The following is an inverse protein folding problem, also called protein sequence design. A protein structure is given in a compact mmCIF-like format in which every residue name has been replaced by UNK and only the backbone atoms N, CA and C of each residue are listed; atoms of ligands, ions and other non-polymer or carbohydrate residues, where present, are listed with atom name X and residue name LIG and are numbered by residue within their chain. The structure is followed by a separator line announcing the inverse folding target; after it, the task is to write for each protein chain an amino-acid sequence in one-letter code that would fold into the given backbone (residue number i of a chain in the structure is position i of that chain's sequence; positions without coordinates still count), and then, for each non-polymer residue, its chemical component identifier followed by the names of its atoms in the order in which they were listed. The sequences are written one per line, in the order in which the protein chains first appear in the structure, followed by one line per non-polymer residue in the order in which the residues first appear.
data_IF_783228384485
#
_entry.id   IF_783228384485
#
_cell.length_a   1.000
_cell.length_b   1.000
_cell.length_c   1.000
_cell.angle_alpha   90.00
_cell.angle_beta   90.00
_cell.angle_gamma   90.00
#
_symmetry.space_group_name_H-M   'P 1'
#
loop_
_entity.id
_entity.type
_entity.pdbx_description
1 polymer ?
#
# COMPACT_ATOMS: atom_id res chain seq x y z
N UNK A 1 -7.22 -6.99 -2.49
CA UNK A 1 -6.37 -7.60 -0.91
C UNK A 1 -6.89 -8.60 -0.20
N UNK A 2 -8.24 -8.10 0.69
CA UNK A 2 -8.86 -9.08 1.56
C UNK A 2 -9.30 -10.64 0.72
N UNK A 3 -10.04 -10.41 -0.29
CA UNK A 3 -10.34 -11.92 -1.01
C UNK A 3 -8.96 -12.71 -1.27
N UNK A 4 -7.87 -11.86 -1.92
CA UNK A 4 -6.67 -12.69 -1.93
C UNK A 4 -6.29 -13.18 -0.41
N UNK A 5 -6.28 -12.51 0.43
CA UNK A 5 -5.53 -12.95 2.01
C UNK A 5 -6.97 -14.17 1.99
N UNK A 6 -8.06 -13.92 2.41
CA UNK A 6 -8.98 -15.10 2.14
C UNK A 6 -8.33 -16.31 1.80
N UNK A 7 -8.41 -16.17 0.07
CA UNK A 7 -8.33 -17.32 -0.60
C UNK A 7 -6.19 -17.92 -0.27
N UNK A 8 -5.90 -17.23 -0.07
CA UNK A 8 -4.71 -17.95 0.16
C UNK A 8 -4.09 -18.19 1.97
N UNK A 9 -5.27 -17.78 2.72
CA UNK A 9 -5.06 -18.01 4.45
C UNK A 9 -3.88 -16.90 4.82
N UNK A 10 -3.14 -16.28 3.96
CA UNK A 10 -2.01 -15.17 4.92
C UNK A 10 -2.42 -13.56 5.17
N UNK A 11 -1.58 -13.02 5.62
CA UNK A 11 -1.69 -11.97 6.05
C UNK A 11 -1.40 -11.02 4.68
N UNK A 12 -2.55 -9.97 4.55
CA UNK A 12 -2.55 -8.90 3.53
C UNK A 12 -2.85 -7.79 3.76
N UNK A 13 -2.31 -6.47 3.11
CA UNK A 13 -2.78 -5.47 2.79
C UNK A 13 -3.24 -4.71 1.70
N UNK A 14 -3.66 -4.34 1.74
CA UNK A 14 -4.12 -3.30 0.30
C UNK A 14 -3.50 -1.95 0.19
N UNK A 15 -2.75 -1.10 -1.00
CA UNK A 15 -2.11 0.03 -1.18
C UNK A 15 -2.67 0.41 -2.80
N UNK A 16 -3.22 1.71 -3.23
CA UNK A 16 -3.66 2.28 -3.90
C UNK A 16 -3.26 3.46 -3.75
N UNK A 17 -2.98 4.20 -5.39
CA UNK A 17 -2.98 5.37 -6.00
C UNK A 17 -4.02 6.18 -5.99
N UNK A 18 -4.95 6.00 -5.44
CA UNK A 18 -6.61 6.56 -5.42
C UNK A 18 -7.40 5.84 -4.43
N UNK A 19 -8.14 6.97 -3.87
CA UNK A 19 -8.97 6.72 -2.60
C UNK A 19 -10.09 6.25 -3.71
N UNK A 20 -11.14 5.24 -3.07
CA UNK A 20 -12.50 4.55 -3.11
C UNK A 20 -13.37 6.05 -2.62
N UNK A 21 -12.63 6.27 -1.59
CA UNK A 21 -13.81 7.07 -0.70
C UNK A 21 -13.44 8.62 -1.19
N UNK A 22 -14.74 9.59 -0.46
CA UNK A 22 -13.98 10.81 -0.30
C UNK A 22 -13.18 10.98 0.87
N UNK A 23 -12.36 12.10 0.13
CA UNK A 23 -11.06 11.95 1.65
C UNK A 23 -11.29 13.22 2.40
N UNK A 24 -11.40 13.29 4.01
CA UNK A 24 -11.63 14.32 4.91
C UNK A 24 -10.44 14.95 5.20
N UNK A 25 -9.14 14.78 4.50
CA UNK A 25 -8.06 16.20 3.92
C UNK A 25 -6.98 14.72 4.04
N UNK A 26 -5.73 15.51 4.14
CA UNK A 26 -4.48 15.57 3.66
C UNK A 26 -3.57 15.34 4.70
N UNK A 27 -2.77 14.11 4.49
CA UNK A 27 -1.32 14.14 5.86
C UNK A 27 -0.75 15.33 5.49
N UNK A 28 -0.20 15.79 6.54
CA UNK A 28 1.46 16.77 6.36
C UNK A 28 2.00 16.55 5.05
N UNK A 29 3.08 16.89 4.49
CA UNK A 29 3.66 17.15 3.63
C UNK A 29 4.64 15.73 3.50
N UNK A 30 5.38 16.39 4.94
CA UNK A 30 6.60 15.19 5.46
C UNK A 30 6.61 13.83 5.26
N UNK A 31 7.17 13.21 4.28
CA UNK A 31 7.50 11.87 4.78
C UNK A 31 7.27 11.03 6.05
N UNK A 32 6.32 9.84 5.87
CA UNK A 32 6.02 9.23 6.85
C UNK A 32 5.06 9.87 7.93
N UNK A 33 4.51 10.81 7.29
CA UNK A 33 2.85 11.70 7.36
C UNK A 33 2.06 10.86 7.36
N UNK A 34 0.41 10.61 8.39
CA UNK A 34 -0.63 9.82 8.00
C UNK A 34 -1.70 10.44 8.70
N UNK A 35 -2.73 10.49 7.91
CA UNK A 35 -4.13 10.83 8.11
C UNK A 35 -5.13 9.60 8.28
N UNK A 36 -6.11 8.80 9.11
CA UNK A 36 -6.95 8.38 9.14
C UNK A 36 -7.99 8.14 8.34
N UNK A 37 -8.01 7.55 7.97
CA UNK A 37 -9.43 6.96 6.83
C UNK A 37 -11.06 6.69 7.77
N UNK A 38 -11.21 7.83 8.13
CA UNK A 38 -12.37 7.23 8.96
C UNK A 38 -13.99 7.27 7.57
N UNK A 39 -14.57 5.90 7.91
CA UNK A 39 -15.88 5.46 7.07
C UNK A 39 -16.98 5.40 8.30
N UNK A 40 -18.40 5.92 8.57
CA UNK A 40 -19.62 5.93 8.86
C UNK A 40 -18.62 5.59 10.62
N UNK A 41 -17.74 6.17 11.18
CA UNK A 41 -17.41 6.09 12.30
C UNK A 41 -16.30 5.15 12.83
N UNK A 42 -15.82 4.49 12.03
CA UNK A 42 -14.86 3.25 11.58
C UNK A 42 -13.48 3.87 10.84
N UNK A 43 -12.36 3.63 11.38
CA UNK A 43 -11.33 3.12 11.08
C UNK A 43 -10.90 2.22 9.69
N UNK A 44 -10.81 2.77 8.66
CA UNK A 44 -11.23 1.85 7.71
C UNK A 44 -9.76 2.15 6.65
N UNK A 45 -8.72 2.77 7.14
CA UNK A 45 -7.01 2.51 6.41
C UNK A 45 -6.85 4.20 6.31
N UNK A 46 -5.79 4.26 6.20
CA UNK A 46 -5.04 5.43 6.02
C UNK A 46 -4.55 6.18 4.86
N UNK A 47 -4.26 8.04 5.01
CA UNK A 47 -3.46 8.52 3.77
C UNK A 47 -2.34 8.37 4.54
N UNK A 48 -1.32 7.77 3.40
CA UNK A 48 0.17 7.96 3.78
C UNK A 48 0.91 8.88 2.82
N UNK A 49 1.75 9.59 3.32
CA UNK A 49 2.58 10.09 2.28
C UNK A 49 3.98 9.36 2.32
N UNK A 50 4.51 8.71 1.47
CA UNK A 50 5.83 8.04 1.55
C UNK A 50 6.74 8.67 1.31
N UNK A 51 6.31 9.90 0.46
CA UNK A 51 7.94 10.81 -0.05
C UNK A 51 7.32 12.36 0.23
N UNK A 52 8.31 13.05 0.50
CA UNK A 52 7.58 14.15 0.95
C UNK A 52 7.38 15.32 -0.56
N UNK A 53 6.51 16.13 -0.06
CA UNK A 53 5.69 16.61 -1.19
C UNK A 53 4.97 16.17 -2.37
N UNK A 54 5.19 14.38 -2.64
CA UNK A 54 4.41 13.88 -3.16
C UNK A 54 3.36 13.36 -2.73
N UNK A 55 2.24 13.50 -3.95
CA UNK A 55 1.09 12.68 -3.90
C UNK A 55 1.08 11.68 -2.41
N UNK A 56 -0.11 11.29 -1.83
CA UNK A 56 -0.23 10.04 -1.04
C UNK A 56 -0.30 8.79 -1.54
N UNK A 57 -0.19 8.19 -0.74
CA UNK A 57 -1.32 6.62 -0.74
C UNK A 57 -2.38 5.97 -0.01
N UNK A 58 -2.81 5.20 -0.53
CA UNK A 58 -4.04 5.02 0.87
C UNK A 58 -3.94 3.71 0.90
N UNK A 59 -4.13 3.29 1.93
CA UNK A 59 -3.56 2.01 2.80
C UNK A 59 -4.51 0.97 3.86
N UNK A 60 -4.90 0.53 3.58
CA UNK A 60 -5.91 -0.61 4.17
C UNK A 60 -5.26 -1.63 4.90
N UNK A 61 -6.10 -2.43 5.91
CA UNK A 61 -5.81 -3.71 5.86
C UNK A 61 -6.63 -4.99 5.22
N UNK A 62 -5.78 -5.95 4.69
CA UNK A 62 -7.03 -6.29 3.75
C UNK A 62 -7.08 -7.68 4.74
N UNK A 63 -6.26 -8.69 4.99
CA UNK A 63 -6.75 -10.10 6.07
C UNK A 63 -5.30 -10.35 6.88
N UNK A 64 -6.17 -10.92 8.13
CA UNK A 64 -4.93 -11.04 9.23
C UNK A 64 -4.01 -9.95 9.79
N UNK A 65 -4.56 -8.69 9.65
CA UNK A 65 -3.54 -7.79 10.06
C UNK A 65 -4.56 -6.32 10.34
N UNK A 66 -4.07 -5.23 11.24
CA UNK A 66 -4.63 -4.64 11.54
C UNK A 66 -4.11 -3.77 10.87
N UNK A 67 -5.20 -2.40 10.84
CA UNK A 67 -5.17 -1.13 9.94
C UNK A 67 -3.75 -0.30 10.35
N UNK A 68 -3.19 -0.39 11.77
CA UNK A 68 -2.06 0.08 12.26
C UNK A 68 -0.62 -0.57 12.13
N UNK A 69 -1.23 -1.84 11.71
CA UNK A 69 -0.10 -2.90 11.15
C UNK A 69 0.08 -2.70 9.55
N UNK A 70 -1.14 -2.58 8.84
CA UNK A 70 -0.97 -2.06 7.90
C UNK A 70 -0.09 -0.75 7.46
N UNK A 71 -0.41 0.48 8.10
CA UNK A 71 0.22 1.54 8.57
C UNK A 71 1.51 1.16 8.09
N UNK A 72 2.22 0.67 9.37
CA UNK A 72 3.68 0.25 10.15
C UNK A 72 4.22 0.00 9.16
N UNK A 73 3.47 -1.21 8.22
CA UNK A 73 3.80 -1.46 6.92
C UNK A 73 4.12 -0.96 5.92
N UNK A 74 3.43 0.15 5.62
CA UNK A 74 3.23 0.93 4.30
C UNK A 74 4.63 1.85 4.43
N UNK A 75 4.98 2.65 5.91
CA UNK A 75 5.71 3.05 6.45
C UNK A 75 7.25 2.53 6.32
N UNK A 76 7.41 1.04 6.60
CA UNK A 76 8.67 0.26 6.79
C UNK A 76 8.95 0.05 5.20
N UNK A 77 7.92 -0.22 4.37
CA UNK A 77 8.55 -0.54 2.69
C UNK A 77 8.36 0.57 1.96
N UNK A 78 8.72 1.67 2.51
CA UNK A 78 8.42 2.54 2.09
C UNK A 78 10.25 2.96 1.06
N UNK A 79 10.34 3.26 -0.23
CA UNK A 79 11.66 3.21 -1.14
C UNK A 79 12.05 4.17 -1.30
N UNK A 80 12.69 4.51 -2.74
CA UNK A 80 12.78 5.92 -2.88
C UNK A 80 11.56 6.51 -3.66
N UNK A 81 10.19 5.90 -4.15
CA UNK A 81 9.11 6.19 -4.95
C UNK A 81 8.06 6.70 -4.37
N UNK A 82 7.10 6.81 -4.74
CA UNK A 82 5.62 7.16 -4.19
C UNK A 82 5.17 6.34 -4.10
N UNK A 83 5.19 4.80 -4.86
CA UNK A 83 5.40 3.53 -5.01
C UNK A 83 6.05 2.75 -3.78
N UNK A 84 5.25 1.98 -2.66
CA UNK A 84 5.93 1.15 -1.76
C UNK A 84 6.87 -0.17 -2.86
N UNK A 85 8.00 -0.19 -1.81
CA UNK A 85 9.18 -0.99 -3.07
C UNK A 85 8.72 -2.65 -3.24
N UNK A 86 7.88 -3.21 -2.87
CA UNK A 86 7.36 -4.66 -3.48
C UNK A 86 6.31 -4.38 -4.31
N UNK A 87 5.48 -3.21 -4.46
CA UNK A 87 4.22 -2.92 -5.16
C UNK A 87 5.50 -2.20 -6.76
N UNK A 88 6.34 -1.45 -6.61
CA UNK A 88 6.82 -1.23 -7.52
C UNK A 88 7.89 -2.00 -8.48
N UNK A 89 8.42 -3.22 -7.35
CA UNK A 89 9.07 -4.23 -7.93
C UNK A 89 8.25 -4.77 -8.94
N UNK A 90 6.70 -5.48 -7.90
CA UNK A 90 5.84 -6.18 -9.01
C UNK A 90 5.20 -5.67 -9.95
N UNK A 91 4.94 -4.32 -10.21
CA UNK A 91 4.54 -3.70 -11.36
C UNK A 91 5.15 -3.41 -12.62
N UNK A 92 6.68 -3.52 -12.04
CA UNK A 92 7.78 -3.46 -13.35
C UNK A 92 7.90 -4.61 -13.99
N UNK A 93 8.08 -5.71 -12.94
CA UNK A 93 7.96 -7.27 -13.69
C UNK A 93 7.09 -7.60 -14.41
N UNK A 94 5.43 -7.34 -14.08
CA UNK A 94 4.64 -7.39 -14.67
C UNK A 94 4.73 -6.46 -16.19
N UNK A 95 5.12 -5.52 -16.13
CA UNK A 95 5.37 -4.84 -17.44
C UNK A 95 6.64 -5.09 -18.77
N UNK A 96 7.69 -6.07 -17.92
CA UNK A 96 8.67 -6.58 -18.69
C UNK A 96 7.84 -7.56 -19.49
N UNK A 97 6.88 -8.48 -18.41
CA UNK A 97 6.53 -10.06 -18.79
C UNK A 97 5.72 -9.75 -20.26
N UNK A 98 4.59 -8.24 -19.55
CA UNK A 98 3.95 -8.04 -21.10
C UNK A 98 4.92 -7.87 -22.49
N UNK A 99 5.90 -7.17 -21.86
CA UNK A 99 7.00 -7.16 -23.51
C UNK A 99 7.63 -8.94 -23.88
N UNK A 100 7.10 -9.71 -23.06
CA UNK A 100 7.83 -10.77 -23.94
C UNK A 100 9.61 -11.09 -22.71
N UNK A 101 9.77 -9.99 -22.14
CA UNK A 101 10.80 -10.34 -21.12
C UNK A 101 10.46 -11.42 -20.41
N UNK A 102 11.72 -12.36 -19.90
CA UNK A 102 11.87 -13.19 -18.53
C UNK A 102 11.20 -12.35 -17.20
N UNK A 103 10.59 -12.67 -16.32
CA UNK A 103 10.27 -12.11 -15.12
C UNK A 103 11.70 -12.84 -14.29
N UNK A 104 11.67 -11.36 -13.20
CA UNK A 104 13.24 -11.55 -12.59
C UNK A 104 12.82 -12.39 -11.44
N UNK A 105 13.50 -13.30 -10.47
CA UNK A 105 13.45 -13.87 -9.38
C UNK A 105 12.84 -13.47 -8.52
N UNK A 106 11.70 -13.41 -7.90
CA UNK A 106 11.14 -13.29 -6.77
C UNK A 106 11.56 -13.97 -5.54
N UNK A 107 11.38 -13.03 -4.92
CA UNK A 107 12.18 -13.19 -2.60
C UNK A 107 10.87 -13.46 -2.56
N UNK A 108 10.35 -14.51 -1.98
CA UNK A 108 8.92 -14.32 -0.77
C UNK A 108 9.94 -14.41 0.91
N UNK A 109 9.84 -13.13 0.96
CA UNK A 109 10.25 -12.47 2.64
C UNK A 109 8.93 -13.23 3.53
N UNK A 110 9.80 -14.52 4.34
CA UNK A 110 9.02 -15.34 5.56
C UNK A 110 9.03 -14.02 6.50
#
# INVERSE_FOLDING_TARGET
ASWLGISLGIPTMGVAKRSLLKETGMPPEKAGSALPLIRAGKLVGHVVRTQTGIRPLYVSAGHLISQQQALQLALQLRGRYRIIEPLRRADQAARQYAKGLSLPQAVVLQ
#
